data_IF_474494969782
#
_entry.id   IF_474494969782
#
_cell.length_a   1.000
_cell.length_b   1.000
_cell.length_c   1.000
_cell.angle_alpha   90.00
_cell.angle_beta   90.00
_cell.angle_gamma   90.00
#
_symmetry.space_group_name_H-M   'P 1'
#
loop_
_entity.id
_entity.type
_entity.pdbx_description
1 polymer ?
#
# COMPACT_ATOMS: atom_id res chain seq x y z
N UNK A 1 8.84 14.85 -12.09
CA UNK A 1 7.70 15.00 -11.32
C UNK A 1 7.22 14.32 -10.51
N UNK A 2 6.97 14.89 -9.24
CA UNK A 2 6.36 13.66 -7.65
C UNK A 2 4.96 13.75 -7.57
N UNK A 3 4.32 12.67 -6.98
CA UNK A 3 3.11 12.05 -7.01
C UNK A 3 2.87 11.00 -5.69
N UNK A 4 1.90 11.95 -4.88
CA UNK A 4 1.87 10.68 -3.76
C UNK A 4 0.41 9.79 -3.77
N UNK A 5 0.39 8.76 -3.34
CA UNK A 5 -0.84 7.86 -3.62
C UNK A 5 -0.74 6.95 -2.02
N UNK A 6 -2.00 5.99 -1.58
CA UNK A 6 -2.19 5.47 -0.05
C UNK A 6 -2.53 4.07 -1.12
N UNK A 7 -2.33 3.22 -0.53
CA UNK A 7 -3.10 2.15 -0.60
C UNK A 7 -3.55 1.20 0.66
N UNK A 8 -4.93 1.08 0.99
CA UNK A 8 -5.39 0.94 1.87
C UNK A 8 -4.73 -0.57 2.07
N UNK A 9 -4.35 -1.55 2.94
CA UNK A 9 -3.92 -2.53 3.47
C UNK A 9 -5.01 -3.05 3.96
N UNK A 10 -6.04 -3.96 3.42
CA UNK A 10 -7.15 -5.08 3.86
C UNK A 10 -6.82 -6.18 4.21
N UNK A 11 -6.84 -7.20 5.52
CA UNK A 11 -6.76 -8.05 6.23
C UNK A 11 -6.71 -9.22 5.39
N UNK A 12 -7.85 -9.05 3.99
CA UNK A 12 -8.13 -10.01 3.07
C UNK A 12 -6.67 -10.97 2.25
N UNK A 13 -5.76 -11.35 3.17
CA UNK A 13 -5.02 -12.51 2.85
C UNK A 13 -4.11 -11.91 1.32
N UNK A 14 -4.61 -11.01 0.27
CA UNK A 14 -4.48 -10.39 -0.87
C UNK A 14 -3.36 -9.20 -1.44
N UNK A 15 -2.64 -9.11 0.06
CA UNK A 15 -1.82 -7.65 0.57
C UNK A 15 -0.61 -7.55 -1.14
N UNK A 16 -0.18 -9.06 -1.54
CA UNK A 16 0.67 -8.84 -2.60
C UNK A 16 -0.12 -8.38 -4.07
N UNK A 17 -1.22 -9.18 -4.03
CA UNK A 17 -2.07 -9.03 -5.24
C UNK A 17 -2.45 -7.09 -5.70
N UNK A 18 -3.07 -6.71 -3.98
CA UNK A 18 -3.27 -5.68 -4.65
C UNK A 18 -2.81 -4.36 -4.39
N UNK A 19 -1.21 -4.45 -4.11
CA UNK A 19 -0.66 -3.09 -3.94
C UNK A 19 0.15 -3.44 -5.73
N UNK A 20 0.53 -4.50 -6.18
CA UNK A 20 0.93 -4.53 -7.68
C UNK A 20 0.20 -3.89 -8.58
N UNK A 21 -1.65 -4.54 -8.46
CA UNK A 21 -2.21 -3.83 -9.41
C UNK A 21 -2.58 -2.35 -9.43
N UNK A 22 -2.53 -2.10 -8.12
CA UNK A 22 -2.36 -0.45 -7.49
C UNK A 22 -1.66 0.64 -8.37
N UNK A 23 -0.04 -0.17 -8.14
CA UNK A 23 0.99 0.37 -8.70
C UNK A 23 1.54 0.11 -10.37
N UNK A 24 0.59 -1.11 -10.73
CA UNK A 24 0.49 -1.84 -12.36
C UNK A 24 0.82 -0.33 -13.67
N UNK A 25 -0.37 0.27 -13.36
CA UNK A 25 -0.15 1.10 -14.24
C UNK A 25 0.19 2.49 -14.26
N UNK A 26 0.77 2.79 -13.02
CA UNK A 26 1.73 4.00 -12.73
C UNK A 26 3.30 3.63 -13.27
N UNK A 27 3.69 2.35 -12.80
CA UNK A 27 4.62 2.19 -13.05
C UNK A 27 4.74 2.08 -14.86
N UNK A 28 3.75 1.17 -15.65
CA UNK A 28 4.05 1.25 -16.94
C UNK A 28 3.96 2.64 -17.48
N UNK A 29 3.22 3.31 -17.10
CA UNK A 29 3.51 4.92 -17.48
C UNK A 29 5.03 5.73 -16.90
N UNK A 30 5.42 5.07 -16.44
CA UNK A 30 7.11 5.81 -16.57
C UNK A 30 7.55 5.95 -15.13
N UNK A 31 6.16 5.81 -14.10
CA UNK A 31 6.28 6.58 -12.64
C UNK A 31 7.13 5.51 -11.94
N UNK A 32 8.53 5.63 -10.89
CA UNK A 32 8.71 5.26 -10.33
C UNK A 32 8.61 5.06 -9.34
N UNK A 33 8.70 3.71 -7.52
CA UNK A 33 8.44 4.54 -6.55
C UNK A 33 9.81 4.93 -6.02
N UNK A 34 9.62 6.02 -5.43
CA UNK A 34 10.62 6.68 -4.72
C UNK A 34 11.02 5.94 -2.83
N UNK A 35 9.44 6.01 -2.31
CA UNK A 35 9.22 6.03 -0.77
C UNK A 35 7.82 4.75 -0.96
N UNK A 36 8.18 4.42 -0.02
CA UNK A 36 6.86 3.96 0.61
C UNK A 36 6.57 3.48 2.35
N UNK A 37 6.37 4.39 2.99
CA UNK A 37 5.77 4.28 3.93
C UNK A 37 4.49 3.98 4.49
N UNK A 38 4.44 3.03 5.41
CA UNK A 38 3.14 2.56 6.22
C UNK A 38 2.83 3.51 7.05
N UNK A 39 1.58 3.66 7.22
CA UNK A 39 0.43 4.52 8.04
C UNK A 39 -0.53 3.94 8.90
N UNK A 40 -0.74 4.34 10.18
CA UNK A 40 -1.00 3.32 10.67
C UNK A 40 -1.09 1.95 10.69
N UNK A 41 -0.16 1.76 10.76
CA UNK A 41 0.32 -0.16 11.10
C UNK A 41 -0.23 -0.05 12.79
N UNK A 42 -1.07 -0.09 13.17
CA UNK A 42 -1.55 -0.93 14.29
C UNK A 42 -2.30 -2.59 13.82
N UNK A 43 -1.21 -3.54 14.66
CA UNK A 43 -1.86 -4.71 14.88
C UNK A 43 -2.91 -4.78 15.91
N UNK A 44 -4.01 -4.78 15.23
CA UNK A 44 -5.06 -4.45 16.14
C UNK A 44 -4.99 -5.79 16.57
N UNK A 45 -5.33 -6.06 17.82
CA UNK A 45 -5.17 -7.48 18.26
C UNK A 45 -7.01 -7.54 18.61
N UNK A 46 -7.30 -8.29 17.52
CA UNK A 46 -9.05 -8.71 16.91
C UNK A 46 -9.46 -9.62 17.85
N UNK A 47 -10.98 -9.65 18.35
CA UNK A 47 -11.38 -10.35 19.77
C UNK A 47 -11.12 -11.88 19.31
N UNK A 48 -11.41 -12.81 20.39
CA UNK A 48 -11.25 -14.36 19.87
C UNK A 48 -11.54 -14.94 18.44
N UNK A 49 -12.23 -14.63 18.09
CA UNK A 49 -12.80 -14.77 16.99
C UNK A 49 -11.87 -14.56 15.23
N UNK A 50 -11.33 -12.75 15.58
CA UNK A 50 -11.12 -12.25 14.13
C UNK A 50 -9.57 -12.52 14.19
N UNK A 51 -8.75 -13.28 15.39
CA UNK A 51 -7.56 -12.80 14.77
C UNK A 51 -7.04 -11.07 15.02
N UNK A 52 -5.43 -11.20 14.70
CA UNK A 52 -4.71 -10.05 14.59
C UNK A 52 -5.04 -9.54 13.33
N UNK A 53 -5.65 -9.07 13.23
CA UNK A 53 -5.60 -7.74 11.73
C UNK A 53 -4.43 -6.28 11.77
N UNK A 54 -4.45 -6.54 10.09
CA UNK A 54 -3.51 -4.97 10.18
C UNK A 54 -4.06 -4.37 9.24
N UNK A 55 -4.87 -3.50 10.02
CA UNK A 55 -6.23 -2.35 8.94
C UNK A 55 -4.72 -0.96 9.21
N UNK A 56 -4.27 -1.48 8.03
CA UNK A 56 -3.29 -0.06 7.71
C UNK A 56 -3.28 0.47 6.13
N UNK A 57 -2.36 1.31 6.11
CA UNK A 57 -2.61 2.02 5.13
C UNK A 57 -0.63 2.17 4.34
N UNK A 58 -0.47 1.86 3.02
CA UNK A 58 0.95 2.33 2.49
C UNK A 58 0.94 3.48 1.54
N UNK A 59 1.71 4.61 2.19
CA UNK A 59 1.59 5.63 1.45
C UNK A 59 3.19 5.66 0.74
N UNK A 60 2.62 5.85 -0.92
CA UNK A 60 3.48 5.80 -1.65
C UNK A 60 4.50 6.46 -2.77
N UNK A 61 5.25 7.71 -2.61
CA UNK A 61 6.07 8.13 -3.43
C UNK A 61 6.29 7.97 -4.68
N UNK A 62 5.61 8.14 -5.56
CA UNK A 62 6.22 8.51 -7.04
C UNK A 62 6.76 9.29 -7.39
N UNK A 63 7.95 9.33 -8.21
CA UNK A 63 8.56 9.98 -9.32
C UNK A 63 8.31 9.81 -10.47
N UNK A 64 8.35 10.67 -11.46
CA UNK A 64 8.33 10.50 -13.19
C UNK A 64 9.79 11.41 -13.90
N UNK A 65 10.53 10.62 -14.12
CA UNK A 65 11.87 10.90 -15.07
C UNK A 65 11.20 11.52 -16.47
N UNK A 66 11.28 12.98 -16.84
CA UNK A 66 11.32 13.46 -17.99
C UNK A 66 12.48 12.80 -18.51
#
# INVERSE_FOLDING_TARGET
MQKLITIPLDDDNEEDMTIREHLSSYLENGWRVVQMIPVGAGVGTGDEESGPYVAGWLAILLERFE
#
